data_IF_972627907285
#
_entry.id   IF_972627907285
#
_cell.length_a   1.000
_cell.length_b   1.000
_cell.length_c   1.000
_cell.angle_alpha   90.00
_cell.angle_beta   90.00
_cell.angle_gamma   90.00
#
_symmetry.space_group_name_H-M   'P 1'
#
loop_
_entity.id
_entity.type
_entity.pdbx_description
1 polymer ?
#
# COMPACT_ATOMS: atom_id res chain seq x y z
N UNK A 1 -36.51 14.51 -5.73
CA UNK A 1 -35.46 14.82 -4.57
C UNK A 1 -34.67 13.76 -5.38
N UNK A 2 -33.89 14.05 -5.65
CA UNK A 2 -32.61 13.54 -5.92
C UNK A 2 -31.85 13.46 -4.63
N UNK A 3 -31.44 12.10 -4.04
CA UNK A 3 -30.83 11.81 -2.99
C UNK A 3 -29.36 11.64 -3.90
N UNK A 4 -28.59 12.30 -3.93
CA UNK A 4 -27.21 12.21 -4.09
C UNK A 4 -26.58 11.66 -3.10
N UNK A 5 -26.18 10.06 -3.19
CA UNK A 5 -25.27 9.60 -2.39
C UNK A 5 -24.21 9.78 -2.82
N UNK A 6 -23.42 10.91 -2.15
CA UNK A 6 -22.16 11.26 -2.22
C UNK A 6 -20.96 9.87 -1.91
N UNK A 7 -21.16 8.77 -2.69
CA UNK A 7 -19.91 8.07 -2.22
C UNK A 7 -18.73 8.98 -1.71
N UNK A 8 -18.78 8.74 -0.07
CA UNK A 8 -17.88 8.87 0.49
C UNK A 8 -16.61 8.05 0.06
N UNK A 9 -15.59 8.98 -0.10
CA UNK A 9 -14.52 8.26 -1.14
C UNK A 9 -13.98 7.27 -0.54
N UNK A 10 -13.83 5.69 -1.49
CA UNK A 10 -13.53 4.39 -0.37
C UNK A 10 -12.24 4.68 -0.03
N UNK A 11 -12.00 5.09 1.21
CA UNK A 11 -10.41 5.17 1.72
C UNK A 11 -10.25 3.96 1.84
N UNK A 12 -8.83 3.53 0.81
CA UNK A 12 -8.39 2.08 0.89
C UNK A 12 -7.30 2.54 2.16
N UNK A 13 -7.46 2.24 3.42
CA UNK A 13 -6.48 1.84 4.76
C UNK A 13 -5.17 1.18 4.10
N UNK A 14 -4.10 1.51 4.43
CA UNK A 14 -2.76 1.16 4.47
C UNK A 14 -2.25 0.74 5.98
N UNK A 15 -1.93 -0.47 6.53
CA UNK A 15 -0.95 -0.72 7.46
C UNK A 15 0.14 -1.05 7.35
N UNK A 16 0.79 -0.01 7.77
CA UNK A 16 2.27 -1.11 7.97
C UNK A 16 2.49 -1.62 9.18
N UNK A 17 2.68 -2.64 9.10
CA UNK A 17 2.88 -3.41 10.66
C UNK A 17 4.86 -3.44 10.84
N UNK A 18 5.12 -3.44 11.84
CA UNK A 18 6.72 -3.60 12.53
C UNK A 18 6.43 -4.98 13.64
N UNK A 19 7.15 -6.11 13.41
CA UNK A 19 7.56 -6.93 14.02
C UNK A 19 8.79 -7.38 14.28
N UNK A 20 8.84 -6.98 16.09
CA UNK A 20 9.90 -7.00 16.83
C UNK A 20 10.27 -8.80 17.39
N UNK A 21 11.12 -9.21 17.06
CA UNK A 21 11.53 -10.16 17.63
C UNK A 21 12.67 -9.52 19.22
N UNK A 22 12.06 -10.19 20.20
CA UNK A 22 12.39 -9.49 21.60
C UNK A 22 13.71 -10.29 22.03
N UNK A 23 13.95 -11.30 21.60
CA UNK A 23 15.16 -12.32 21.78
C UNK A 23 16.31 -11.26 20.98
N UNK A 24 16.00 -11.37 19.78
CA UNK A 24 17.28 -11.21 18.51
C UNK A 24 17.04 -9.17 18.65
N UNK A 25 16.46 -8.64 18.99
CA UNK A 25 16.01 -6.95 18.17
C UNK A 25 15.93 -7.17 17.30
N UNK A 26 15.50 -8.31 16.04
CA UNK A 26 15.60 -8.20 14.24
C UNK A 26 14.23 -7.20 14.29
N UNK A 27 13.88 -6.07 13.45
CA UNK A 27 12.43 -5.98 12.96
C UNK A 27 12.56 -6.52 11.03
N UNK A 28 11.18 -7.15 11.55
CA UNK A 28 10.44 -7.46 9.96
C UNK A 28 9.26 -6.36 9.76
N UNK A 29 9.03 -5.82 9.08
CA UNK A 29 8.12 -5.21 8.42
C UNK A 29 6.90 -5.79 7.55
N UNK A 30 5.91 -5.42 7.69
CA UNK A 30 5.45 -5.75 6.43
C UNK A 30 3.76 -4.60 5.67
N UNK A 31 3.32 -4.01 4.57
CA UNK A 31 2.22 -3.74 4.17
C UNK A 31 0.63 -4.43 4.05
N UNK A 32 -0.19 -4.05 4.71
CA UNK A 32 -1.49 -4.67 4.82
C UNK A 32 -2.29 -3.33 3.86
N UNK A 33 -3.27 -3.92 3.54
CA UNK A 33 -4.59 -3.02 2.72
C UNK A 33 -5.80 -3.31 3.26
N UNK A 34 -6.63 -2.75 4.00
CA UNK A 34 -7.99 -2.77 4.37
C UNK A 34 -9.35 -4.06 3.51
N UNK A 35 -9.26 -4.19 2.63
CA UNK A 35 -9.67 -5.12 2.15
C UNK A 35 -9.31 -6.25 1.36
N UNK A 36 -8.11 -6.44 2.42
CA UNK A 36 -7.43 -7.89 2.52
C UNK A 36 -6.75 -8.22 3.79
N UNK A 37 -6.68 -9.69 4.30
CA UNK A 37 -6.25 -10.36 5.29
C UNK A 37 -4.74 -10.52 5.05
N UNK A 38 -4.51 -10.39 3.76
CA UNK A 38 -3.04 -10.43 2.93
C UNK A 38 -2.26 -9.44 3.42
N UNK A 39 -0.99 -9.98 4.11
CA UNK A 39 0.08 -9.09 3.98
C UNK A 39 0.95 -8.83 3.70
N UNK A 40 2.18 -7.67 2.98
CA UNK A 40 2.82 -8.21 2.18
C UNK A 40 4.74 -8.11 2.76
N UNK A 41 5.48 -8.73 2.92
CA UNK A 41 6.75 -7.94 3.40
C UNK A 41 7.05 -6.98 2.89
N UNK A 42 7.74 -5.95 3.46
CA UNK A 42 8.49 -5.01 2.58
C UNK A 42 9.92 -4.84 3.23
N UNK A 43 10.74 -4.14 2.82
CA UNK A 43 12.13 -3.93 2.90
C UNK A 43 11.83 -3.28 4.49
N UNK A 44 13.39 -2.80 5.53
CA UNK A 44 13.21 -2.05 6.53
C UNK A 44 13.53 -0.57 5.51
N UNK A 45 14.17 -0.71 4.20
CA UNK A 45 14.19 1.28 3.64
C UNK A 45 13.19 1.66 3.35
N UNK A 46 12.00 0.76 2.74
CA UNK A 46 10.38 1.11 2.17
C UNK A 46 9.96 1.83 3.35
N UNK A 47 9.62 0.51 4.69
CA UNK A 47 8.97 0.46 5.95
C UNK A 47 9.79 2.47 6.30
N UNK A 48 10.61 2.55 6.52
CA UNK A 48 11.29 3.42 7.23
C UNK A 48 10.88 4.98 6.80
N UNK A 49 11.38 5.10 4.78
CA UNK A 49 10.67 6.10 4.38
C UNK A 49 9.23 6.30 4.48
N UNK A 50 8.30 5.11 4.83
CA UNK A 50 6.90 5.21 4.91
C UNK A 50 6.48 6.02 5.95
N UNK A 51 7.31 5.55 7.11
CA UNK A 51 7.12 6.15 8.54
C UNK A 51 7.76 7.82 8.49
N UNK A 52 8.48 7.78 8.05
CA UNK A 52 9.68 9.21 7.80
C UNK A 52 8.25 10.33 6.96
N UNK A 53 7.89 9.77 5.70
CA UNK A 53 7.33 10.81 4.70
C UNK A 53 5.81 11.02 5.37
N UNK A 54 5.38 9.73 5.46
CA UNK A 54 3.45 9.88 5.80
C UNK A 54 3.40 10.23 7.26
N UNK A 55 2.10 10.39 7.39
CA UNK A 55 1.34 10.98 8.42
C UNK A 55 1.11 9.22 8.30
N UNK A 56 1.36 8.82 9.90
CA UNK A 56 1.00 7.75 11.11
C UNK A 56 0.42 7.65 12.09
N UNK A 57 -0.28 6.99 12.22
CA UNK A 57 -1.16 6.94 13.46
C UNK A 57 -0.75 5.74 14.07
N UNK A 58 -0.24 5.23 15.61
CA UNK A 58 -0.03 3.85 15.99
C UNK A 58 -1.69 3.07 16.75
N UNK A 59 -2.38 2.31 15.66
CA UNK A 59 -3.22 1.50 16.25
C UNK A 59 -2.93 0.34 16.69
N UNK A 60 -4.07 -0.04 17.51
CA UNK A 60 -4.35 -1.36 18.51
C UNK A 60 -4.21 -2.28 17.29
N UNK A 61 -3.20 -2.86 16.91
CA UNK A 61 -3.16 -4.17 16.14
C UNK A 61 -4.75 -5.13 16.22
N UNK A 62 -5.53 -4.76 17.01
CA UNK A 62 -6.65 -6.10 17.32
C UNK A 62 -6.36 -7.23 17.46
N UNK A 63 -7.45 -8.38 16.52
CA UNK A 63 -7.26 -9.62 16.76
C UNK A 63 -6.44 -9.75 14.79
N UNK A 64 -6.08 -9.06 14.12
CA UNK A 64 -6.00 -9.05 12.96
C UNK A 64 -4.70 -9.94 12.22
N UNK A 65 -3.86 -10.04 13.26
CA UNK A 65 -2.62 -10.99 13.78
C UNK A 65 -2.75 -11.63 14.54
N UNK A 66 -3.04 -12.96 14.75
CA UNK A 66 -2.61 -13.62 15.89
C UNK A 66 -1.20 -14.43 15.49
N UNK A 67 -0.58 -13.40 17.02
CA UNK A 67 0.72 -13.44 16.94
C UNK A 67 0.34 -14.57 18.37
N UNK A 68 0.67 -15.88 18.19
CA UNK A 68 0.81 -16.56 19.08
C UNK A 68 2.10 -16.66 19.99
N UNK A 69 2.88 -15.86 19.31
CA UNK A 69 4.36 -15.85 19.78
C UNK A 69 4.74 -14.59 21.07
N UNK A 70 4.62 -15.34 22.04
CA UNK A 70 5.10 -14.27 23.49
C UNK A 70 6.13 -13.63 22.91
N UNK A 71 7.40 -13.73 22.30
CA UNK A 71 8.63 -13.29 21.81
C UNK A 71 8.17 -12.01 21.01
N UNK A 72 7.14 -11.90 20.10
CA UNK A 72 7.26 -11.12 18.90
C UNK A 72 6.46 -10.09 19.94
N UNK A 73 6.82 -8.51 19.55
CA UNK A 73 6.40 -7.32 19.89
C UNK A 73 5.70 -6.79 18.16
N UNK A 74 4.60 -6.85 18.08
CA UNK A 74 3.66 -6.15 16.97
C UNK A 74 3.78 -4.66 16.99
N UNK A 75 3.90 -3.80 16.35
CA UNK A 75 3.09 -2.72 16.16
C UNK A 75 2.38 -2.26 14.65
N UNK A 76 1.33 -1.84 14.91
CA UNK A 76 0.43 -1.30 13.91
C UNK A 76 0.62 0.06 13.47
N UNK A 77 0.94 0.61 12.41
CA UNK A 77 0.84 2.31 11.86
C UNK A 77 -0.27 2.47 10.93
N UNK A 78 -1.27 2.97 11.06
CA UNK A 78 -1.98 3.39 10.20
C UNK A 78 -1.66 4.53 9.15
N UNK A 79 -1.58 4.38 8.10
CA UNK A 79 -0.93 5.25 7.41
C UNK A 79 -2.36 6.09 6.25
N UNK A 80 -2.50 7.86 7.01
CA UNK A 80 -3.59 8.62 6.07
C UNK A 80 -3.13 8.64 4.89
N UNK A 81 -4.49 7.97 4.59
CA UNK A 81 -4.43 7.39 2.72
C UNK A 81 -5.52 7.93 1.98
N UNK A 82 -5.92 8.54 0.96
CA UNK A 82 -6.52 8.10 0.02
C UNK A 82 -6.50 7.00 -0.78
N UNK A 83 -6.72 6.19 -1.78
CA UNK A 83 -6.68 5.15 -2.83
C UNK A 83 -5.38 5.45 -3.37
N UNK A 84 -4.53 4.40 -2.94
CA UNK A 84 -3.30 4.15 -3.14
C UNK A 84 -2.93 4.52 -4.79
N UNK A 85 -1.88 5.60 -5.12
CA UNK A 85 -1.76 5.64 -6.51
C UNK A 85 -0.70 5.44 -6.46
N UNK A 86 0.05 4.18 -8.04
CA UNK A 86 1.17 3.96 -8.51
C UNK A 86 1.65 4.48 -9.63
N UNK A 87 2.83 5.05 -9.94
CA UNK A 87 3.19 6.05 -10.67
C UNK A 87 4.67 5.20 -11.80
N UNK A 88 4.45 4.84 -12.57
CA UNK A 88 5.16 4.52 -13.45
C UNK A 88 5.56 5.39 -14.45
N UNK A 89 7.32 5.09 -14.22
CA UNK A 89 7.96 5.94 -14.88
C UNK A 89 7.99 5.07 -16.51
N UNK A 90 7.40 6.45 -17.43
CA UNK A 90 7.24 5.69 -19.21
C UNK A 90 9.40 5.87 -19.71
N UNK A 91 9.57 4.94 -20.39
CA UNK A 91 11.14 4.32 -20.56
C UNK A 91 11.34 4.09 -21.83
N UNK A 92 12.73 4.49 -22.14
CA UNK A 92 13.03 3.98 -23.39
C UNK A 92 13.35 2.23 -23.55
N UNK A 93 13.25 1.68 -24.30
CA UNK A 93 13.40 -0.05 -24.73
C UNK A 93 14.43 -0.71 -24.30
N UNK A 94 14.80 -0.13 -23.58
CA UNK A 94 16.06 -0.95 -23.04
C UNK A 94 16.36 -0.75 -21.06
N UNK A 95 15.36 0.00 -20.77
CA UNK A 95 15.63 0.32 -18.91
C UNK A 95 14.53 -1.05 -18.59
N UNK A 96 14.82 -0.88 -17.35
CA UNK A 96 13.94 -1.38 -16.09
C UNK A 96 12.53 -0.83 -15.74
N UNK A 97 11.69 -1.30 -15.54
CA UNK A 97 10.33 -0.47 -15.46
C UNK A 97 10.49 0.05 -13.78
N UNK A 98 10.05 1.21 -13.58
CA UNK A 98 10.33 2.25 -12.37
C UNK A 98 8.78 2.43 -11.58
N UNK A 99 8.59 1.89 -10.74
CA UNK A 99 7.59 1.96 -10.05
C UNK A 99 7.91 3.17 -8.67
N UNK A 100 6.81 4.06 -8.76
CA UNK A 100 7.11 4.14 -7.65
C UNK A 100 4.90 4.37 -6.72
N UNK A 101 4.67 4.22 -5.40
CA UNK A 101 3.48 4.23 -4.48
C UNK A 101 3.45 5.64 -3.67
N UNK A 102 2.74 6.10 -3.85
CA UNK A 102 1.43 7.45 -3.25
C UNK A 102 0.61 6.88 -2.26
N UNK A 103 0.72 6.94 -1.63
CA UNK A 103 -0.04 6.27 -0.04
C UNK A 103 -0.98 7.17 -0.01
N UNK A 104 -0.46 8.55 0.59
CA UNK A 104 -1.74 10.05 0.68
C UNK A 104 -1.53 10.93 -0.37
N UNK A 105 -2.51 11.83 -0.15
CA UNK A 105 -3.00 12.84 -1.29
C UNK A 105 -1.24 13.83 -0.95
N UNK A 106 -0.81 14.43 0.37
CA UNK A 106 -0.03 14.77 0.34
C UNK A 106 1.68 14.38 0.29
N UNK A 107 1.51 13.27 0.15
CA UNK A 107 3.14 12.11 0.88
C UNK A 107 3.71 12.14 -0.81
N UNK A 108 4.83 12.28 -0.86
CA UNK A 108 6.07 12.24 -1.98
C UNK A 108 5.47 10.71 -2.35
N UNK A 109 6.16 10.31 -3.86
CA UNK A 109 6.07 8.89 -4.37
C UNK A 109 7.44 8.14 -3.75
N UNK A 110 7.05 7.08 -2.56
CA UNK A 110 8.26 6.15 -2.66
C UNK A 110 8.67 5.06 -3.39
N UNK A 111 10.30 4.97 -4.25
CA UNK A 111 10.24 3.69 -4.89
C UNK A 111 9.96 2.17 -4.22
N UNK A 112 9.71 1.76 -4.96
CA UNK A 112 9.55 0.22 -4.54
C UNK A 112 9.98 -0.62 -5.25
N UNK A 113 10.10 -1.78 -4.35
CA UNK A 113 10.95 -2.90 -4.80
C UNK A 113 10.42 -3.20 -6.01
N UNK A 114 10.81 -4.00 -7.03
CA UNK A 114 10.18 -4.85 -8.13
C UNK A 114 9.18 -5.66 -8.15
N UNK A 115 9.80 -7.08 -7.57
CA UNK A 115 9.10 -8.07 -6.74
C UNK A 115 7.70 -7.48 -5.87
N UNK A 116 7.81 -6.41 -5.38
CA UNK A 116 6.97 -5.85 -4.42
C UNK A 116 5.77 -5.87 -5.31
N UNK A 117 5.91 -5.01 -6.08
CA UNK A 117 4.99 -4.31 -7.30
C UNK A 117 4.40 -5.08 -8.16
N UNK A 118 5.25 -6.56 -8.19
CA UNK A 118 4.46 -7.57 -9.13
C UNK A 118 3.70 -8.06 -8.27
N UNK A 119 3.80 -8.97 -7.01
CA UNK A 119 2.97 -9.32 -6.23
C UNK A 119 1.56 -7.92 -5.84
N UNK A 120 2.07 -6.55 -5.63
CA UNK A 120 0.47 -5.94 -5.94
C UNK A 120 -0.17 -5.54 -7.29
N UNK A 121 0.63 -6.15 -8.45
CA UNK A 121 -0.42 -5.80 -9.48
C UNK A 121 -1.29 -7.31 -9.79
N UNK A 122 -0.49 -8.07 -8.85
CA UNK A 122 -1.27 -9.65 -8.67
C UNK A 122 -2.27 -9.19 -7.99
N UNK A 123 -2.33 -8.65 -6.74
CA UNK A 123 -2.79 -8.70 -6.12
C UNK A 123 -4.31 -7.60 -6.53
N UNK A 124 -3.78 -6.44 -6.88
CA UNK A 124 -4.97 -5.25 -7.00
C UNK A 124 -5.00 -4.87 -8.59
N UNK A 125 -6.39 -4.68 -8.61
CA UNK A 125 -6.53 -4.00 -10.22
C UNK A 125 -6.36 -2.34 -9.96
N UNK A 126 -5.63 -2.25 -11.60
CA UNK A 126 -4.67 -0.86 -11.11
C UNK A 126 -5.54 -0.14 -12.24
N UNK A 127 -5.98 0.76 -11.98
CA UNK A 127 -7.36 1.87 -12.73
C UNK A 127 -6.39 2.79 -13.18
N UNK A 128 -6.23 3.02 -14.87
CA UNK A 128 -5.14 4.37 -15.15
C UNK A 128 -6.16 5.39 -14.97
N UNK A 129 -5.45 6.80 -14.35
CA UNK A 129 -5.68 7.97 -13.81
C UNK A 129 -5.23 9.09 -15.00
N UNK A 130 -6.14 9.75 -15.48
CA UNK A 130 -5.24 10.94 -15.88
C UNK A 130 -4.19 11.22 -15.55
N UNK A 131 -3.19 11.47 -16.36
CA UNK A 131 -1.86 12.43 -15.91
C UNK A 131 -2.43 13.76 -15.53
N UNK A 132 -3.16 14.51 -15.80
CA UNK A 132 -3.62 15.61 -15.52
C UNK A 132 -4.74 15.82 -14.12
N UNK A 133 -4.94 14.27 -13.64
CA UNK A 133 -5.74 14.19 -12.24
C UNK A 133 -4.87 14.02 -11.16
N UNK A 134 -3.60 14.02 -11.26
CA UNK A 134 -2.47 13.77 -10.80
C UNK A 134 -1.37 15.07 -10.28
N UNK A 135 -0.99 15.09 -9.77
CA UNK A 135 0.27 16.53 -9.66
C UNK A 135 1.84 15.88 -10.47
N UNK A 136 1.59 14.80 -11.03
CA UNK A 136 2.10 14.02 -12.02
C UNK A 136 2.56 14.77 -13.43
N UNK A 137 2.15 16.27 -13.76
CA UNK A 137 2.17 16.80 -14.97
C UNK A 137 3.13 16.51 -16.11
N UNK A 138 4.16 15.64 -15.96
CA UNK A 138 5.41 14.86 -17.16
C UNK A 138 4.41 14.46 -17.72
N UNK A 139 4.88 14.12 -19.02
CA UNK A 139 4.66 13.20 -20.44
C UNK A 139 5.15 11.86 -20.08
N UNK A 140 6.18 11.97 -19.27
CA UNK A 140 7.46 10.53 -19.10
C UNK A 140 6.62 9.32 -17.81
N UNK A 141 5.23 9.27 -17.61
CA UNK A 141 5.06 8.89 -16.34
C UNK A 141 3.26 8.46 -16.73
N UNK A 142 2.88 7.13 -15.97
CA UNK A 142 1.81 6.93 -16.10
C UNK A 142 0.92 6.63 -14.68
N UNK A 143 0.03 7.21 -14.69
CA UNK A 143 -0.35 7.00 -13.29
C UNK A 143 -1.29 5.83 -12.75
N UNK A 144 -1.78 5.50 -11.81
CA UNK A 144 -2.57 4.25 -11.52
C UNK A 144 -3.48 4.56 -10.47
N UNK A 145 -4.64 4.53 -10.36
CA UNK A 145 -5.16 3.74 -8.89
C UNK A 145 -5.55 2.46 -8.72
N UNK A 146 -5.29 2.35 -6.81
CA UNK A 146 -4.95 0.82 -6.88
C UNK A 146 -6.16 0.31 -6.12
N UNK A 147 -7.15 -0.56 -6.41
CA UNK A 147 -8.73 -1.18 -6.27
C UNK A 147 -7.72 -2.80 -5.89
N UNK A 148 -8.17 -2.99 -4.83
CA UNK A 148 -8.12 -4.55 -4.64
C UNK A 148 -9.27 -5.37 -5.07
N UNK A 149 -8.57 -6.40 -5.74
CA UNK A 149 -9.10 -7.30 -6.60
C UNK A 149 -10.31 -8.19 -6.11
N UNK A 150 -11.40 -7.89 -5.41
CA UNK A 150 -12.34 -8.77 -5.13
C UNK A 150 -12.62 -10.07 -5.56
N UNK A 151 -11.66 -11.09 -4.33
CA UNK A 151 -11.57 -12.67 -4.82
C UNK A 151 -13.05 -13.07 -5.02
N UNK A 152 -12.91 -13.69 -6.26
CA UNK A 152 -14.50 -14.48 -6.30
C UNK A 152 -14.69 -15.54 -5.14
N UNK A 153 -15.31 -15.54 -4.46
CA UNK A 153 -15.33 -16.81 -3.29
C UNK A 153 -16.14 -17.85 -4.17
N UNK A 154 -15.14 -18.70 -4.97
CA UNK A 154 -15.22 -20.27 -5.18
C UNK A 154 -15.82 -20.84 -3.94
N UNK A 155 -16.80 -20.68 -4.30
CA UNK A 155 -18.06 -21.82 -3.29
C UNK A 155 -17.68 -23.33 -4.01
N UNK A 156 -17.08 -23.73 -3.20
CA UNK A 156 -16.88 -25.67 -3.32
C UNK A 156 -18.29 -26.19 -3.16
N UNK A 157 -19.11 -26.27 -4.23
CA UNK A 157 -20.25 -27.23 -3.93
C UNK A 157 -19.80 -28.63 -3.51
#
# INVERSE_FOLDING_TARGET
MINCWQERGQYVMVYLWEREDQRTGEKSFFLQFFERDDVYPVDKSIATQILAVYKTWKVDPGDQMNVEDKNVKTTCYEIDGDVPIIVQKIKPKNEYDKYSIKFSKDGEPVTLDTDFIFMFQQACKMIPLNVDDVKYGRIKYKAYQVVPKKVACIRLE
#
